data_IF_759002572012
#
_entry.id   IF_759002572012
#
_cell.length_a   1.000
_cell.length_b   1.000
_cell.length_c   1.000
_cell.angle_alpha   90.00
_cell.angle_beta   90.00
_cell.angle_gamma   90.00
#
_symmetry.space_group_name_H-M   'P 1'
#
loop_
_entity.id
_entity.type
_entity.pdbx_description
1 polymer ?
#
# COMPACT_ATOMS: atom_id res chain seq x y z
N UNK A 1 17.31 -34.88 -8.60
CA UNK A 1 17.21 -33.70 -9.06
C UNK A 1 15.66 -34.18 -9.95
N UNK A 2 14.90 -34.11 -9.16
CA UNK A 2 13.69 -34.45 -9.46
C UNK A 2 12.66 -33.19 -9.20
N UNK A 3 11.83 -32.64 -10.20
CA UNK A 3 10.48 -32.36 -10.61
C UNK A 3 9.42 -31.92 -9.55
N UNK A 4 9.78 -30.55 -8.95
CA UNK A 4 8.87 -30.11 -7.75
C UNK A 4 8.64 -28.49 -8.87
N UNK A 5 8.45 -28.40 -9.80
CA UNK A 5 7.83 -27.19 -10.41
C UNK A 5 6.60 -26.52 -11.08
N UNK A 6 5.28 -27.73 -11.20
CA UNK A 6 4.73 -27.07 -11.48
C UNK A 6 3.25 -27.33 -10.28
N UNK A 7 3.41 -27.11 -9.16
CA UNK A 7 2.73 -27.39 -7.74
C UNK A 7 3.25 -25.69 -7.56
N UNK A 8 2.54 -25.06 -7.66
CA UNK A 8 2.61 -23.58 -7.01
C UNK A 8 1.85 -23.82 -5.62
N UNK A 9 3.01 -23.62 -4.25
CA UNK A 9 2.54 -24.27 -3.40
C UNK A 9 1.58 -23.52 -2.78
N UNK A 10 0.67 -23.89 -1.89
CA UNK A 10 -0.62 -23.12 -1.20
C UNK A 10 -0.58 -21.65 -0.52
N UNK A 11 0.83 -22.09 -0.24
CA UNK A 11 1.43 -20.43 0.31
C UNK A 11 2.05 -18.93 -0.77
N UNK A 12 2.26 -19.72 -1.73
CA UNK A 12 2.18 -18.69 -3.10
C UNK A 12 0.93 -17.90 -3.35
N UNK A 13 -0.07 -18.32 -3.07
CA UNK A 13 -1.58 -17.68 -3.19
C UNK A 13 -1.81 -16.81 -1.94
N UNK A 14 -1.60 -16.51 -1.32
CA UNK A 14 -1.81 -15.68 -0.03
C UNK A 14 -0.34 -14.56 -0.27
N UNK A 15 0.78 -15.20 -0.73
CA UNK A 15 1.82 -14.08 -1.26
C UNK A 15 1.28 -12.87 -2.63
N UNK A 16 0.56 -13.73 -3.52
CA UNK A 16 0.10 -13.34 -4.47
C UNK A 16 -1.31 -12.03 -4.78
N UNK A 17 -1.52 -12.39 -3.18
CA UNK A 17 -2.81 -11.67 -2.76
C UNK A 17 -2.31 -10.27 -2.20
N UNK A 18 -1.53 -10.50 -1.51
CA UNK A 18 -0.65 -9.16 -1.02
C UNK A 18 -0.04 -8.28 -2.09
N UNK A 19 0.68 -9.12 -3.26
CA UNK A 19 1.35 -8.20 -4.29
C UNK A 19 -0.15 -7.65 -5.21
N UNK A 20 -0.74 -8.51 -5.83
CA UNK A 20 -2.05 -7.76 -6.22
C UNK A 20 -2.35 -6.61 -5.59
N UNK A 21 -3.06 -6.45 -4.09
CA UNK A 21 -3.35 -5.25 -3.54
C UNK A 21 -2.99 -4.40 -3.76
N UNK A 22 -0.80 -4.33 -3.48
CA UNK A 22 0.07 -4.30 -3.66
C UNK A 22 0.22 -2.94 -4.93
N UNK A 23 0.00 -3.85 -5.75
CA UNK A 23 0.01 -2.92 -7.31
C UNK A 23 -1.68 -2.28 -7.49
N UNK A 24 -2.63 -2.69 -7.01
CA UNK A 24 -3.92 -2.16 -7.10
C UNK A 24 -3.45 -0.12 -6.64
N UNK A 25 -2.90 -0.35 -5.34
CA UNK A 25 -2.74 0.45 -4.53
C UNK A 25 -2.04 1.24 -4.94
N UNK A 26 -0.40 1.01 -5.64
CA UNK A 26 0.32 1.67 -6.20
C UNK A 26 -0.22 2.29 -7.56
N UNK A 27 -0.94 1.24 -8.51
CA UNK A 27 -1.65 1.99 -9.66
C UNK A 27 -2.37 3.05 -8.74
N UNK A 28 -3.37 3.04 -8.31
CA UNK A 28 -4.22 4.37 -8.03
C UNK A 28 -3.28 5.45 -7.29
N UNK A 29 -2.39 5.54 -6.42
CA UNK A 29 -1.12 5.99 -5.93
C UNK A 29 -0.41 6.78 -7.65
N UNK A 30 -0.23 6.21 -8.21
CA UNK A 30 0.18 6.91 -9.73
C UNK A 30 -0.68 7.79 -10.34
N UNK A 31 -1.71 7.32 -10.36
CA UNK A 31 -2.89 8.42 -10.81
C UNK A 31 -3.02 9.72 -9.87
N UNK A 32 -3.21 9.32 -8.99
CA UNK A 32 -3.49 10.32 -8.06
C UNK A 32 -1.86 11.21 -8.00
N UNK A 33 -0.88 10.86 -8.08
CA UNK A 33 0.49 11.08 -8.28
C UNK A 33 0.42 12.32 -9.44
N UNK A 34 0.16 11.68 -10.64
CA UNK A 34 -0.26 12.18 -11.94
C UNK A 34 -1.09 13.51 -12.18
N UNK A 35 -2.23 13.85 -11.23
CA UNK A 35 -3.00 14.48 -10.89
C UNK A 35 -2.72 15.37 -10.42
N UNK A 36 -1.77 15.04 -9.53
CA UNK A 36 -1.49 15.98 -8.19
C UNK A 36 -0.04 16.42 -8.00
N UNK A 37 -0.07 17.73 -8.30
CA UNK A 37 1.47 18.00 -8.19
C UNK A 37 1.50 19.34 -7.07
N UNK A 38 1.83 18.82 -5.96
CA UNK A 38 1.96 19.69 -4.86
C UNK A 38 3.17 20.52 -4.59
N UNK A 39 3.60 21.95 -4.51
CA UNK A 39 4.55 22.36 -3.73
C UNK A 39 4.27 22.53 -2.58
N UNK A 40 4.72 22.30 -1.47
CA UNK A 40 4.68 23.23 0.19
C UNK A 40 5.98 24.24 0.59
N UNK A 41 5.45 24.98 0.85
CA UNK A 41 6.07 26.44 0.91
C UNK A 41 5.92 26.56 2.83
N UNK A 42 6.95 25.90 3.60
CA UNK A 42 7.19 26.06 5.01
C UNK A 42 7.51 27.50 4.96
N UNK A 43 6.63 28.82 5.54
CA UNK A 43 7.09 29.89 5.99
C UNK A 43 7.36 29.89 7.57
N UNK A 44 8.17 30.52 7.52
CA UNK A 44 9.28 30.57 9.37
C UNK A 44 7.40 30.74 10.25
N UNK A 45 6.58 31.09 10.20
CA UNK A 45 5.39 31.42 10.49
C UNK A 45 4.61 30.27 10.69
N UNK A 46 4.62 29.06 11.04
CA UNK A 46 4.09 27.71 11.49
C UNK A 46 2.85 27.44 10.57
N UNK A 47 3.33 27.56 9.04
CA UNK A 47 2.14 27.80 8.53
C UNK A 47 2.19 27.25 7.09
N UNK A 48 1.74 26.02 6.65
CA UNK A 48 2.26 25.04 5.27
C UNK A 48 1.32 25.85 4.56
N UNK A 49 2.15 26.63 3.51
CA UNK A 49 1.26 26.56 2.01
C UNK A 49 0.77 25.72 0.86
N UNK A 50 -0.04 24.69 0.87
CA UNK A 50 -0.45 23.28 -0.19
C UNK A 50 -0.78 24.29 -1.44
N UNK A 51 0.11 24.68 -2.73
CA UNK A 51 -0.02 24.91 -3.85
C UNK A 51 -0.06 23.82 -4.80
N UNK A 52 -1.53 23.62 -4.94
CA UNK A 52 -1.64 22.27 -6.15
C UNK A 52 -1.37 23.03 -7.67
N UNK A 53 -0.31 22.16 -8.45
CA UNK A 53 -0.15 23.16 -9.80
C UNK A 53 -0.05 21.71 -10.80
N UNK A 54 -0.64 20.53 -10.29
CA UNK A 54 -1.53 19.61 -10.94
C UNK A 54 -2.86 19.34 -11.92
N UNK A 55 -2.85 18.75 -13.08
CA UNK A 55 -3.93 18.68 -13.86
C UNK A 55 -5.49 18.31 -13.39
N UNK A 56 -5.28 18.12 -11.63
CA UNK A 56 -6.41 18.36 -10.71
C UNK A 56 -6.64 19.38 -11.03
N UNK A 57 -6.38 20.58 -10.37
CA UNK A 57 -6.93 22.24 -10.72
C UNK A 57 -7.78 22.52 -11.67
N UNK A 58 -7.91 21.25 -12.94
CA UNK A 58 -8.55 22.00 -14.33
C UNK A 58 -10.00 21.46 -14.04
N UNK A 59 -9.87 20.49 -12.87
CA UNK A 59 -11.29 19.61 -12.32
C UNK A 59 -12.04 20.55 -11.23
N UNK A 60 -11.63 20.27 -9.76
CA UNK A 60 -11.89 20.66 -8.71
C UNK A 60 -11.10 21.05 -7.59
N UNK A 61 -10.97 21.85 -6.94
CA UNK A 61 -9.88 21.87 -5.77
C UNK A 61 -10.26 20.40 -4.98
N UNK A 62 -11.28 20.43 -4.82
CA UNK A 62 -11.74 18.89 -3.75
C UNK A 62 -11.11 17.75 -4.51
N UNK A 63 -10.78 17.53 -6.09
CA UNK A 63 -10.19 16.74 -6.34
C UNK A 63 -9.07 16.29 -5.84
N UNK A 64 -8.37 17.66 -6.20
CA UNK A 64 -6.84 18.03 -5.71
C UNK A 64 -6.77 17.38 -4.14
N UNK A 65 -7.58 17.89 -3.40
CA UNK A 65 -7.52 17.34 -1.89
C UNK A 65 -7.51 15.99 -1.61
N UNK A 66 -8.36 15.25 -2.16
CA UNK A 66 -8.74 14.06 -2.28
C UNK A 66 -7.45 13.56 -3.07
N UNK A 67 -6.72 13.76 -4.27
CA UNK A 67 -6.00 12.84 -4.77
C UNK A 67 -4.66 13.10 -4.07
N UNK A 68 -4.29 14.16 -3.16
CA UNK A 68 -3.05 14.31 -2.34
C UNK A 68 -3.59 13.83 -1.07
N UNK A 69 -4.72 13.67 -0.94
CA UNK A 69 -5.03 12.78 0.72
C UNK A 69 -4.61 11.19 0.86
N UNK A 70 -5.17 10.83 -0.87
CA UNK A 70 -5.07 9.48 -1.19
C UNK A 70 -3.56 8.81 -1.71
N UNK A 71 -2.72 9.96 -2.14
CA UNK A 71 -1.20 9.58 -2.05
C UNK A 71 -0.96 9.77 -1.17
N UNK A 72 -1.02 10.44 -0.09
CA UNK A 72 0.20 10.33 1.40
C UNK A 72 -0.18 8.69 2.10
N UNK A 73 -1.93 8.37 1.89
CA UNK A 73 -2.39 7.51 2.83
C UNK A 73 -1.88 6.01 2.17
N UNK A 74 -2.16 6.15 0.79
CA UNK A 74 -1.89 4.37 -0.13
C UNK A 74 -0.62 4.22 0.29
N UNK A 75 0.61 5.41 0.06
CA UNK A 75 2.01 5.22 -0.20
C UNK A 75 2.26 4.63 0.78
N UNK A 76 1.60 4.94 2.31
CA UNK A 76 1.79 4.19 3.57
C UNK A 76 1.41 2.85 3.83
N UNK A 77 -0.33 3.08 3.47
CA UNK A 77 -0.32 1.49 2.97
C UNK A 77 0.50 0.39 2.32
N UNK A 78 1.08 0.77 0.88
CA UNK A 78 1.80 -0.20 0.09
C UNK A 78 2.80 -0.32 0.65
N UNK A 79 3.79 0.40 1.39
CA UNK A 79 4.61 0.20 2.15
C UNK A 79 4.56 -0.87 3.27
N UNK A 80 3.49 -0.62 4.00
CA UNK A 80 2.59 -1.69 5.55
C UNK A 80 2.69 -2.97 4.44
N UNK A 81 2.17 -3.08 3.84
CA UNK A 81 1.63 -4.41 3.12
C UNK A 81 2.76 -5.05 2.27
N UNK A 82 3.99 -4.32 1.63
CA UNK A 82 5.21 -5.02 1.16
C UNK A 82 5.86 -5.31 2.47
N UNK A 83 5.72 -4.76 3.49
CA UNK A 83 6.81 -5.17 4.91
C UNK A 83 6.37 -6.66 5.18
N UNK A 84 4.50 -6.68 5.25
CA UNK A 84 4.08 -7.80 5.54
C UNK A 84 4.39 -8.75 4.62
N UNK A 85 4.42 -8.96 3.30
CA UNK A 85 5.02 -9.43 2.77
C UNK A 85 6.44 -10.36 2.58
N UNK A 86 7.10 -9.06 3.02
CA UNK A 86 8.68 -9.67 3.00
C UNK A 86 8.69 -10.54 4.22
N UNK A 87 7.89 -9.76 5.13
CA UNK A 87 7.83 -10.72 7.05
C UNK A 87 6.96 -11.79 6.84
N UNK A 88 6.39 -12.60 5.97
CA UNK A 88 5.47 -13.34 5.66
C UNK A 88 6.27 -14.20 5.10
N UNK A 89 6.84 -13.83 3.80
CA UNK A 89 8.30 -14.99 3.68
C UNK A 89 9.59 -15.20 4.20
N UNK A 90 9.76 -13.89 5.19
CA UNK A 90 10.53 -14.66 6.14
C UNK A 90 10.34 -15.43 7.16
N UNK A 91 8.93 -15.45 7.89
CA UNK A 91 8.13 -16.39 8.35
C UNK A 91 8.28 -17.72 7.79
N UNK A 92 7.68 -18.04 6.53
CA UNK A 92 7.70 -19.26 6.20
C UNK A 92 9.13 -20.15 5.90
N UNK A 93 10.25 -19.20 5.68
CA UNK A 93 11.71 -19.96 5.87
C UNK A 93 11.97 -20.16 7.24
N UNK A 94 11.80 -19.44 7.86
CA UNK A 94 12.16 -19.45 9.37
C UNK A 94 10.78 -21.12 9.98
N UNK A 95 9.81 -20.98 9.61
CA UNK A 95 8.77 -21.83 10.32
C UNK A 95 8.85 -23.79 9.86
N UNK A 96 10.01 -23.09 8.82
CA UNK A 96 10.32 -24.96 8.43
C UNK A 96 11.30 -25.29 9.69
N UNK A 97 11.75 -24.43 10.49
CA UNK A 97 12.01 -25.17 11.47
C UNK A 97 11.65 -24.94 12.80
N UNK A 98 10.70 -24.38 12.57
CA UNK A 98 9.77 -23.98 14.38
C UNK A 98 7.96 -23.59 14.39
N UNK A 99 7.37 -24.70 15.49
CA UNK A 99 6.22 -24.98 15.08
C UNK A 99 5.19 -23.35 15.50
N UNK A 100 5.32 -22.34 15.16
CA UNK A 100 4.55 -20.75 15.46
C UNK A 100 3.15 -21.29 13.95
N UNK A 101 2.51 -20.56 14.83
CA UNK A 101 0.80 -20.75 14.17
C UNK A 101 1.34 -19.77 12.85
N UNK A 102 0.87 -19.36 11.75
CA UNK A 102 0.57 -18.05 10.58
C UNK A 102 -0.52 -17.72 10.74
N UNK A 103 -0.12 -16.26 10.28
CA UNK A 103 -1.06 -14.87 10.82
C UNK A 103 -2.27 -15.52 9.16
N UNK A 104 -3.05 -15.41 10.12
CA UNK A 104 -4.97 -15.82 9.00
C UNK A 104 -4.87 -14.60 7.68
N UNK A 105 -5.08 -15.02 6.55
CA UNK A 105 -5.36 -14.29 5.64
C UNK A 105 -6.48 -12.99 5.70
N UNK A 106 -7.44 -13.59 6.48
CA UNK A 106 -8.26 -12.82 7.10
C UNK A 106 -8.38 -11.89 7.99
N UNK A 107 -7.22 -11.92 8.99
CA UNK A 107 -6.77 -10.86 10.03
C UNK A 107 -6.23 -9.51 9.14
N UNK A 108 -5.59 -10.06 8.19
CA UNK A 108 -4.72 -9.15 7.55
C UNK A 108 -5.56 -8.03 6.23
N UNK A 109 -6.42 -9.05 5.76
CA UNK A 109 -7.55 -7.91 5.16
C UNK A 109 -8.22 -7.32 6.23
N UNK A 110 -8.84 -7.80 7.45
CA UNK A 110 -9.12 -7.34 7.98
C UNK A 110 -8.09 -5.61 8.52
N UNK A 111 -6.92 -5.64 8.80
CA UNK A 111 -6.02 -4.58 9.33
C UNK A 111 -6.18 -3.90 7.89
N UNK A 112 -5.80 -4.04 6.79
CA UNK A 112 -5.95 -3.32 5.44
C UNK A 112 -7.13 -2.67 5.28
N UNK A 113 -8.39 -3.18 5.47
CA UNK A 113 -9.64 -2.37 5.55
C UNK A 113 -9.64 -1.26 6.52
N UNK A 114 -9.15 -2.07 7.74
CA UNK A 114 -9.26 -0.88 8.70
C UNK A 114 -8.51 0.23 8.77
N UNK A 115 -7.23 0.01 8.56
CA UNK A 115 -6.56 0.81 8.11
C UNK A 115 -6.86 1.86 7.09
N UNK A 116 -7.18 1.30 6.05
CA UNK A 116 -8.26 2.32 5.23
C UNK A 116 -9.36 3.32 5.85
N UNK A 117 -10.06 2.72 6.59
CA UNK A 117 -11.34 3.29 7.34
C UNK A 117 -10.62 4.17 8.37
N UNK A 118 -9.76 3.94 9.14
CA UNK A 118 -8.93 5.17 9.87
C UNK A 118 -8.37 6.12 9.21
N UNK A 119 -8.29 6.31 7.92
CA UNK A 119 -8.03 7.27 7.43
C UNK A 119 -8.41 7.78 6.46
N UNK A 120 -9.35 7.30 6.02
CA UNK A 120 -10.94 7.71 5.43
C UNK A 120 -12.02 9.15 6.27
#
# INVERSE_FOLDING_TARGET
>A
MSERFYRTPAQLRTYSVFLLNNAIIDLTTAMASALTSTRIFNHETQTSLFVFLGPCTLFSEHLCRLCQALLVNLVTQSSIVLLLSFLYRLYIINVAGSSLSPLSSSRIWLLCSLSILLIA
#
